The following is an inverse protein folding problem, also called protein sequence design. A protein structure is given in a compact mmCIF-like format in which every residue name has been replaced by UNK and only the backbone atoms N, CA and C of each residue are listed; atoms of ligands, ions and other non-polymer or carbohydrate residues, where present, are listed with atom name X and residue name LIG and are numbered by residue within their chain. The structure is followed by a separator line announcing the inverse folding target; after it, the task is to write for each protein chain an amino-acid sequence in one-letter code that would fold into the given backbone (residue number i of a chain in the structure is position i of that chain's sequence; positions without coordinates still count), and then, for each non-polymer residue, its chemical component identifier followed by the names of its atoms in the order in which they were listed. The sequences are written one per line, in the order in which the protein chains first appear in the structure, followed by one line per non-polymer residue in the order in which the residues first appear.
data_IF_150742706231
#
_entry.id   IF_150742706231
#
_cell.length_a   1.000
_cell.length_b   1.000
_cell.length_c   1.000
_cell.angle_alpha   90.00
_cell.angle_beta   90.00
_cell.angle_gamma   90.00
#
_symmetry.space_group_name_H-M   'P 1'
#
loop_
_entity.id
_entity.type
_entity.pdbx_description
1 polymer ?
#
# COMPACT_ATOMS: atom_id res chain seq x y z
N UNK A 1 -19.93 10.78 61.99
CA UNK A 1 -18.85 11.38 61.07
C UNK A 1 -17.88 9.84 61.15
N UNK A 2 -18.45 8.83 60.49
CA UNK A 2 -17.89 7.73 60.55
C UNK A 2 -17.59 6.87 59.05
N UNK A 3 -16.71 6.28 59.13
CA UNK A 3 -16.36 5.02 58.37
C UNK A 3 -16.01 5.26 56.52
N UNK A 4 -14.31 5.23 56.37
CA UNK A 4 -14.25 4.64 55.18
C UNK A 4 -13.85 3.21 55.72
N UNK A 5 -13.92 1.60 55.34
CA UNK A 5 -13.93 1.29 53.43
C UNK A 5 -14.78 0.26 53.31
N UNK A 6 -14.66 0.52 51.48
CA UNK A 6 -15.05 -0.78 51.03
C UNK A 6 -14.28 -1.25 49.65
N UNK A 7 -13.47 -2.06 49.95
CA UNK A 7 -12.82 -2.93 49.03
C UNK A 7 -13.93 -3.43 48.34
N UNK A 8 -14.47 -3.74 46.57
CA UNK A 8 -14.89 -4.22 46.17
C UNK A 8 -14.46 -5.65 45.41
N UNK A 9 -14.76 -7.08 46.12
CA UNK A 9 -14.02 -8.22 45.89
C UNK A 9 -15.05 -8.53 44.99
N UNK A 10 -13.93 -9.28 43.95
CA UNK A 10 -15.07 -10.55 43.06
C UNK A 10 -16.37 -10.96 43.55
N UNK A 11 -16.90 -10.36 42.42
CA UNK A 11 -17.51 -11.34 41.78
C UNK A 11 -17.79 -12.36 40.75
N UNK A 12 -17.98 -13.35 40.66
CA UNK A 12 -17.92 -14.38 39.24
C UNK A 12 -19.07 -14.01 38.37
N UNK A 13 -18.84 -14.20 37.39
CA UNK A 13 -20.31 -13.93 36.72
C UNK A 13 -20.52 -13.12 35.57
N UNK A 14 -19.61 -13.50 34.32
CA UNK A 14 -20.79 -13.33 33.12
C UNK A 14 -20.44 -12.00 32.26
N UNK A 15 -19.82 -11.95 31.89
CA UNK A 15 -20.02 -11.53 30.03
C UNK A 15 -18.19 -11.03 29.65
N UNK A 16 -17.46 -11.90 29.06
CA UNK A 16 -16.69 -11.30 28.25
C UNK A 16 -17.13 -10.78 27.30
N UNK A 17 -17.41 -9.44 27.80
CA UNK A 17 -17.36 -8.35 26.29
C UNK A 17 -15.76 -8.18 25.64
N UNK A 18 -16.09 -9.01 24.80
CA UNK A 18 -15.46 -8.83 23.62
C UNK A 18 -15.78 -7.46 23.20
N UNK A 19 -15.49 -6.58 23.82
CA UNK A 19 -15.56 -5.38 22.97
C UNK A 19 -14.81 -5.25 21.75
N UNK A 20 -15.18 -6.15 20.72
CA UNK A 20 -14.66 -6.00 18.90
C UNK A 20 -14.53 -4.35 19.18
N UNK A 21 -13.17 -4.64 19.18
CA UNK A 21 -12.16 -4.04 18.11
C UNK A 21 -12.33 -4.28 17.33
N UNK A 22 -13.33 -3.89 16.59
CA UNK A 22 -13.31 -4.24 14.58
C UNK A 22 -11.92 -4.08 14.21
N UNK A 23 -11.31 -4.89 13.79
CA UNK A 23 -10.29 -4.24 13.44
C UNK A 23 -10.34 -3.03 12.28
N UNK A 24 -9.32 -2.56 12.42
CA UNK A 24 -9.56 -0.54 11.44
C UNK A 24 -10.20 -1.27 10.03
N UNK A 25 -10.61 -0.14 9.79
CA UNK A 25 -11.48 -0.49 8.15
C UNK A 25 -10.24 0.22 7.28
N UNK A 26 -9.35 -0.42 6.54
CA UNK A 26 -8.31 -0.19 5.38
C UNK A 26 -8.60 -0.09 4.22
N UNK A 27 -9.61 -0.17 3.91
CA UNK A 27 -10.62 -0.03 2.44
C UNK A 27 -10.09 1.34 1.81
N UNK A 28 -9.89 2.66 2.78
CA UNK A 28 -9.37 4.14 2.16
C UNK A 28 -8.13 3.96 1.94
N UNK A 29 -7.21 3.38 2.58
CA UNK A 29 -5.67 3.18 2.49
C UNK A 29 -5.35 2.38 1.61
N UNK A 30 -6.57 1.22 0.93
CA UNK A 30 -6.00 0.03 0.08
C UNK A 30 -6.30 0.90 -1.57
N UNK A 31 -7.20 1.77 -1.25
CA UNK A 31 -7.71 2.42 -2.24
C UNK A 31 -6.62 3.43 -2.79
N UNK A 32 -6.23 3.99 -1.88
CA UNK A 32 -4.80 5.17 -2.00
C UNK A 32 -3.59 4.44 -2.43
N UNK A 33 -3.74 3.19 -2.11
CA UNK A 33 -2.07 2.63 -2.28
C UNK A 33 -2.14 2.37 -3.94
N UNK A 34 -3.19 1.33 -4.05
CA UNK A 34 -3.34 1.19 -5.52
C UNK A 34 -3.79 2.34 -6.90
N UNK A 35 -4.08 3.83 -6.47
CA UNK A 35 -4.09 4.65 -7.12
C UNK A 35 -2.97 5.24 -7.25
N UNK A 36 -1.49 5.19 -6.28
CA UNK A 36 -0.48 5.47 -5.84
C UNK A 36 0.56 5.00 -7.15
N UNK A 37 0.37 3.57 -6.97
CA UNK A 37 0.77 2.28 -7.92
C UNK A 37 0.52 2.77 -9.35
N UNK A 38 -0.76 2.73 -9.65
CA UNK A 38 -1.33 3.31 -11.33
C UNK A 38 -0.75 4.74 -11.88
N UNK A 39 -0.62 5.58 -10.50
CA UNK A 39 -0.45 6.54 -10.95
C UNK A 39 1.07 6.69 -11.14
N UNK A 40 1.83 6.05 -10.53
CA UNK A 40 3.52 5.69 -10.58
C UNK A 40 3.50 4.97 -12.05
N UNK A 41 2.77 4.11 -12.52
CA UNK A 41 3.27 3.35 -13.94
C UNK A 41 2.82 4.07 -14.69
N UNK A 42 1.77 4.89 -14.99
CA UNK A 42 1.62 6.12 -15.81
C UNK A 42 2.74 6.63 -16.28
N UNK A 43 3.11 7.52 -15.04
CA UNK A 43 4.20 8.20 -14.95
C UNK A 43 5.54 7.47 -16.08
N UNK A 44 5.91 6.29 -15.53
CA UNK A 44 6.77 5.51 -15.98
C UNK A 44 6.73 4.90 -17.56
N UNK A 45 5.22 4.99 -18.18
CA UNK A 45 5.34 5.19 -19.62
C UNK A 45 5.19 6.25 -20.01
N UNK A 46 5.31 7.61 -19.63
CA UNK A 46 5.33 8.96 -20.23
C UNK A 46 6.96 8.45 -21.20
N UNK A 47 7.91 7.94 -20.44
CA UNK A 47 9.18 7.85 -21.10
C UNK A 47 8.91 6.29 -22.09
N UNK A 48 7.87 5.85 -22.69
CA UNK A 48 7.36 4.09 -23.33
C UNK A 48 8.77 4.09 -24.03
N UNK A 49 9.19 4.81 -25.28
CA UNK A 49 10.35 4.48 -26.13
C UNK A 49 11.66 4.16 -25.62
N UNK A 50 11.52 4.61 -24.48
CA UNK A 50 13.05 4.40 -23.42
C UNK A 50 12.92 2.97 -22.84
N UNK A 51 11.63 2.68 -22.65
CA UNK A 51 11.52 1.25 -22.10
C UNK A 51 11.24 0.11 -23.10
N UNK A 52 11.10 0.44 -24.52
CA UNK A 52 11.27 -0.51 -25.55
C UNK A 52 9.83 -0.90 -26.20
N UNK A 53 8.83 0.05 -26.10
CA UNK A 53 7.57 0.42 -26.23
C UNK A 53 7.58 1.53 -27.44
N UNK A 54 6.43 0.41 -28.02
CA UNK A 54 6.33 1.77 -29.12
C UNK A 54 5.18 2.81 -29.06
N UNK A 55 4.42 2.79 -28.15
CA UNK A 55 3.50 3.51 -27.91
C UNK A 55 2.81 3.71 -26.36
N UNK A 56 2.88 4.75 -25.78
CA UNK A 56 2.62 4.36 -24.35
C UNK A 56 1.59 3.67 -23.75
N UNK A 57 0.09 3.25 -24.42
CA UNK A 57 -0.51 2.43 -24.15
C UNK A 57 -0.04 1.48 -24.29
N UNK A 58 0.69 1.13 -24.90
CA UNK A 58 1.71 -0.27 -25.19
C UNK A 58 2.30 -0.52 -23.65
N UNK A 59 2.78 0.38 -23.02
CA UNK A 59 3.74 0.64 -22.22
C UNK A 59 3.04 0.20 -21.07
N UNK A 60 1.54 1.01 -20.91
CA UNK A 60 0.31 0.87 -19.41
C UNK A 60 0.03 -0.61 -19.81
N UNK A 61 -0.26 -1.17 -21.10
CA UNK A 61 -0.59 -2.49 -21.25
C UNK A 61 0.20 -3.57 -20.39
N UNK A 62 1.20 -3.43 -21.11
CA UNK A 62 2.65 -4.30 -20.34
C UNK A 62 2.71 -4.20 -19.18
N UNK A 63 2.55 -3.33 -18.59
CA UNK A 63 2.41 -2.85 -16.96
C UNK A 63 0.97 -3.38 -16.33
N UNK A 64 0.05 -3.67 -17.57
CA UNK A 64 -1.15 -4.59 -16.52
C UNK A 64 -1.81 -2.97 -15.61
N UNK A 65 -1.67 -1.73 -16.36
CA UNK A 65 -2.69 -0.99 -15.98
C UNK A 65 -4.12 -0.81 -16.59
N UNK A 66 -4.35 -0.20 -15.27
CA UNK A 66 -5.95 -0.41 -15.07
C UNK A 66 -6.86 -1.57 -15.38
N UNK A 67 -6.24 -2.22 -15.31
CA UNK A 67 -6.84 -3.94 -15.32
C UNK A 67 -7.22 -4.39 -13.98
N UNK A 68 -8.51 -4.43 -13.63
CA UNK A 68 -9.05 -5.07 -12.14
C UNK A 68 -8.89 -4.09 -11.49
N UNK A 69 -8.75 -2.86 -11.09
CA UNK A 69 -8.50 -2.25 -10.06
C UNK A 69 -9.63 -3.26 -8.55
N UNK A 70 -10.62 -3.00 -8.75
CA UNK A 70 -11.42 -3.67 -8.11
C UNK A 70 -11.33 -5.25 -7.71
N UNK A 71 -10.44 -5.66 -7.86
CA UNK A 71 -9.89 -7.26 -7.81
C UNK A 71 -8.71 -6.98 -7.32
N UNK A 72 -7.74 -5.66 -7.36
CA UNK A 72 -6.77 -5.79 -6.67
C UNK A 72 -6.78 -5.17 -5.37
N UNK A 73 -7.65 -4.26 -5.10
CA UNK A 73 -7.92 -3.72 -4.06
C UNK A 73 -8.92 -4.73 -3.20
N UNK A 74 -9.58 -5.59 -3.46
CA UNK A 74 -10.23 -7.08 -2.75
C UNK A 74 -9.13 -7.93 -2.62
N UNK A 75 -8.08 -8.03 -3.45
CA UNK A 75 -6.84 -8.95 -3.20
C UNK A 75 -6.21 -8.85 -1.77
N UNK A 76 -5.79 -7.47 -1.95
CA UNK A 76 -5.09 -6.51 -1.06
C UNK A 76 -5.83 -6.62 0.16
N UNK A 77 -7.26 -6.43 0.49
CA UNK A 77 -7.86 -6.62 1.37
C UNK A 77 -7.88 -7.92 1.98
N UNK A 78 -8.27 -9.13 1.15
CA UNK A 78 -7.69 -10.56 1.80
C UNK A 78 -6.50 -10.68 2.24
N UNK A 79 -5.36 -10.44 0.89
CA UNK A 79 -4.06 -10.46 1.44
C UNK A 79 -3.97 -9.66 3.18
N UNK A 80 -4.59 -8.82 3.54
CA UNK A 80 -4.37 -8.18 5.23
C UNK A 80 -4.87 -8.22 6.31
N UNK A 81 -6.03 -9.41 6.08
CA UNK A 81 -6.97 -10.36 7.05
C UNK A 81 -6.39 -10.40 8.03
N UNK A 82 -6.60 -9.91 9.21
CA UNK A 82 -6.42 -10.49 10.20
C UNK A 82 -5.05 -9.75 10.81
N UNK A 83 -4.06 -8.45 9.82
CA UNK A 83 -3.15 -7.90 10.16
C UNK A 83 -3.48 -6.27 9.90
N UNK A 84 -4.97 -5.99 9.66
CA UNK A 84 -5.20 -4.58 9.02
C UNK A 84 -4.65 -3.28 9.77
N UNK A 85 -4.14 -3.16 11.39
CA UNK A 85 -3.80 -2.32 11.58
C UNK A 85 -1.95 -2.27 11.40
N UNK A 86 -1.35 -3.46 10.90
CA UNK A 86 0.07 -3.77 10.60
C UNK A 86 -0.06 -3.00 8.78
N UNK A 87 -1.29 -3.70 8.15
CA UNK A 87 -1.20 -3.19 7.13
C UNK A 87 -1.91 -2.02 7.01
N UNK A 88 -2.68 -1.23 7.44
CA UNK A 88 -2.25 0.66 7.29
C UNK A 88 -1.57 1.12 7.66
N UNK A 89 -0.43 0.81 8.39
CA UNK A 89 0.76 1.29 8.64
C UNK A 89 1.79 1.12 7.50
N UNK A 90 1.78 -0.28 6.87
CA UNK A 90 2.42 -0.22 5.73
C UNK A 90 1.93 0.20 4.26
N UNK A 91 0.69 0.66 4.21
CA UNK A 91 0.17 1.35 2.89
C UNK A 91 0.22 2.29 3.07
N UNK A 92 0.02 3.09 4.19
CA UNK A 92 0.44 4.57 4.21
C UNK A 92 1.69 5.16 4.10
N UNK A 93 2.34 4.22 4.34
CA UNK A 93 4.10 4.31 4.31
C UNK A 93 4.43 4.22 2.45
N UNK A 94 4.22 3.60 2.06
CA UNK A 94 4.16 2.45 0.51
C UNK A 94 3.82 3.52 -0.56
N UNK A 95 2.21 3.98 -0.12
CA UNK A 95 1.77 4.79 -0.96
C UNK A 95 2.81 6.61 -1.01
N UNK A 96 3.38 6.78 -0.03
CA UNK A 96 4.01 7.96 0.18
C UNK A 96 5.40 7.78 -0.43
N UNK A 97 6.04 6.81 -0.84
CA UNK A 97 7.06 6.19 -1.42
C UNK A 97 7.02 6.38 -2.98
N UNK A 98 5.42 5.58 -3.45
CA UNK A 98 4.84 5.20 -4.74
C UNK A 98 4.50 7.30 -5.41
N UNK A 99 3.99 8.06 -4.46
CA UNK A 99 3.84 9.10 -5.32
C UNK A 99 5.28 9.50 -5.23
N UNK A 100 5.88 10.18 -4.32
CA UNK A 100 7.48 10.43 -4.70
C UNK A 100 7.99 10.08 -5.54
N UNK A 101 7.89 8.71 -6.04
CA UNK A 101 8.87 8.11 -7.16
C UNK A 101 7.46 8.42 -8.35
N UNK A 102 6.30 8.83 -8.78
CA UNK A 102 5.50 9.30 -9.89
C UNK A 102 6.22 10.96 -9.87
N UNK A 103 6.48 11.73 -8.77
CA UNK A 103 6.51 12.74 -9.10
C UNK A 103 8.26 13.11 -9.28
N UNK A 104 9.17 12.31 -9.27
CA UNK A 104 10.63 11.88 -9.56
C UNK A 104 10.88 11.57 -11.03
N UNK A 105 9.43 10.75 -11.32
CA UNK A 105 9.44 10.46 -12.69
C UNK A 105 8.99 11.57 -13.49
N UNK A 106 7.97 12.25 -12.95
CA UNK A 106 7.51 13.74 -13.63
C UNK A 106 8.88 14.59 -13.85
N UNK A 107 9.87 14.96 -13.24
CA UNK A 107 10.79 15.21 -13.18
C UNK A 107 11.57 15.12 -14.35
N UNK A 108 11.53 13.68 -14.77
CA UNK A 108 13.06 13.41 -16.00
C UNK A 108 11.60 13.63 -17.54
N UNK A 109 11.96 15.26 -17.33
CA UNK A 109 11.82 15.65 -18.85
C UNK A 109 12.52 14.82 -20.19
N UNK A 110 13.48 14.58 -20.06
CA UNK A 110 14.58 14.10 -20.98
C UNK A 110 14.65 12.59 -21.75
N UNK A 111 13.33 12.09 -20.41
CA UNK A 111 13.70 10.51 -20.49
C UNK A 111 14.92 9.83 -20.67
N UNK A 112 15.73 10.31 -19.40
CA UNK A 112 16.91 9.70 -19.14
C UNK A 112 16.98 8.13 -18.61
N UNK A 113 17.81 7.60 -19.07
CA UNK A 113 17.74 6.22 -18.00
C UNK A 113 18.28 5.98 -16.56
N UNK A 114 19.42 7.12 -16.49
CA UNK A 114 20.20 6.84 -15.53
C UNK A 114 19.42 7.63 -14.44
N UNK A 115 18.93 8.69 -14.66
CA UNK A 115 17.53 9.37 -14.36
C UNK A 115 16.26 8.69 -13.73
N UNK A 116 16.05 7.74 -14.50
CA UNK A 116 14.52 6.61 -14.39
C UNK A 116 15.51 5.82 -12.91
N UNK A 117 16.85 5.18 -13.56
CA UNK A 117 17.23 4.14 -12.26
C UNK A 117 17.36 4.95 -11.10
N UNK A 118 17.52 6.20 -10.84
CA UNK A 118 17.56 6.93 -9.42
C UNK A 118 16.39 6.61 -9.06
N UNK A 119 15.50 7.09 -9.89
CA UNK A 119 13.75 7.10 -8.97
C UNK A 119 13.58 5.88 -8.32
N UNK A 120 14.21 4.94 -9.32
CA UNK A 120 13.54 3.02 -8.56
C UNK A 120 14.37 2.97 -7.68
N UNK A 121 15.17 3.37 -7.62
CA UNK A 121 16.64 3.09 -6.68
C UNK A 121 15.76 3.52 -5.08
N UNK A 122 14.80 5.21 -5.22
CA UNK A 122 14.94 5.55 -4.24
C UNK A 122 13.41 5.22 -3.37
N UNK A 123 12.68 5.22 -4.61
CA UNK A 123 11.46 4.28 -4.41
C UNK A 123 11.65 3.08 -3.27
N UNK A 124 12.24 2.22 -4.38
CA UNK A 124 12.92 0.91 -3.46
C UNK A 124 13.53 0.77 -1.92
N UNK A 125 14.60 1.60 -1.75
CA UNK A 125 14.28 2.46 -0.58
C UNK A 125 13.64 3.21 0.39
N UNK A 126 12.93 3.56 0.35
CA UNK A 126 12.05 4.22 0.68
C UNK A 126 10.71 3.29 0.78
N UNK A 127 10.63 2.07 -0.06
CA UNK A 127 9.71 0.73 0.50
C UNK A 127 10.09 -0.39 1.61
N UNK A 128 11.87 -0.44 1.66
CA UNK A 128 12.31 -1.09 2.88
C UNK A 128 11.96 -0.31 3.70
N UNK A 129 12.39 0.87 3.75
CA UNK A 129 12.44 1.81 5.18
C UNK A 129 10.89 1.76 5.94
N UNK A 130 9.53 1.36 5.06
CA UNK A 130 8.41 1.20 5.91
C UNK A 130 8.32 0.41 6.99
N UNK A 131 9.44 -1.03 6.71
CA UNK A 131 9.39 -2.02 7.80
C UNK A 131 8.58 -2.74 7.05
N UNK A 132 8.40 -4.35 7.81
CA UNK A 132 7.22 -5.20 6.93
C UNK A 132 7.02 -5.63 5.76
N UNK A 133 7.90 -6.34 5.49
CA UNK A 133 8.82 -6.70 4.37
C UNK A 133 7.71 -7.97 3.92
N UNK A 134 7.20 -8.76 5.07
CA UNK A 134 6.30 -10.10 5.32
C UNK A 134 5.19 -9.22 4.08
N UNK A 135 4.35 -8.25 4.91
CA UNK A 135 3.45 -7.33 4.19
C UNK A 135 3.75 -6.96 2.89
N UNK A 136 4.45 -6.49 2.61
CA UNK A 136 5.38 -6.36 1.29
C UNK A 136 5.21 -7.34 0.14
N UNK A 137 5.80 -8.43 0.29
CA UNK A 137 5.59 -9.64 -0.87
C UNK A 137 4.02 -10.06 -0.79
N UNK A 138 3.27 -9.76 0.53
CA UNK A 138 1.73 -10.01 0.12
C UNK A 138 1.39 -9.40 -0.68
N UNK A 139 1.02 -7.73 -0.44
CA UNK A 139 0.67 -6.81 -1.55
C UNK A 139 1.04 -7.21 -2.42
N UNK A 140 2.39 -7.10 -3.11
CA UNK A 140 2.74 -6.82 -3.95
C UNK A 140 2.72 -8.19 -5.03
N UNK A 141 2.09 -9.58 -4.53
CA UNK A 141 1.30 -10.70 -5.22
C UNK A 141 -0.13 -9.87 -5.58
N UNK A 142 -0.61 -9.31 -5.30
CA UNK A 142 -1.95 -8.73 -5.86
C UNK A 142 -1.58 -8.20 -7.31
N UNK A 143 -1.00 -7.19 -7.43
CA UNK A 143 -0.39 -6.77 -8.76
C UNK A 143 0.33 -7.91 -10.09
N UNK A 144 0.31 -9.02 -10.08
CA UNK A 144 0.69 -9.30 -11.38
C UNK A 144 -0.81 -10.44 -11.56
N UNK A 145 -1.14 -10.52 -13.01
CA UNK A 145 -1.84 -11.15 -13.53
C UNK A 145 -0.87 -12.37 -13.40
N UNK A 146 -1.97 -13.24 -12.94
CA UNK A 146 -1.88 -15.09 -13.32
C UNK A 146 -2.04 -15.12 -14.69
#
# INVERSE_FOLDING_TARGET
MALRPASCVLLAGLSVLVAGCGAPDISESISDYVEAVDGSLERLCDCAALQGHDTIGECKDALGQGAGKDEEEACIADALAGDEQEGEEYLSCATVALRDYADCLADNENCDMSFLELCVQDMETKLDACGMSQLRGRVESCSKPS
#
